data_IF_462571742587
#
_entry.id   IF_462571742587
#
_cell.length_a   1.000
_cell.length_b   1.000
_cell.length_c   1.000
_cell.angle_alpha   90.00
_cell.angle_beta   90.00
_cell.angle_gamma   90.00
#
_symmetry.space_group_name_H-M   'P 1'
#
loop_
_entity.id
_entity.type
_entity.pdbx_description
1 polymer ?
#
# COMPACT_ATOMS: atom_id res chain seq x y z
N UNK A 1 3.38 -15.80 16.61
CA UNK A 1 3.61 -15.78 15.14
C UNK A 1 2.57 -14.38 14.61
N UNK A 2 3.19 -13.50 13.77
CA UNK A 2 2.50 -12.35 13.15
C UNK A 2 1.63 -12.52 12.20
N UNK A 3 0.57 -11.81 12.16
CA UNK A 3 -0.42 -12.15 11.01
C UNK A 3 -0.53 -10.95 10.52
N UNK A 4 0.27 -10.84 8.91
CA UNK A 4 -0.17 -9.58 8.07
C UNK A 4 -0.73 -9.61 7.00
N UNK A 5 -1.89 -8.00 7.06
CA UNK A 5 -3.00 -8.31 6.25
C UNK A 5 -2.87 -6.82 5.32
N UNK A 6 -2.70 -6.68 4.18
CA UNK A 6 -2.99 -5.22 3.29
C UNK A 6 -2.56 -5.34 2.45
N UNK A 7 -1.85 -4.28 1.79
CA UNK A 7 -1.68 -3.76 0.02
C UNK A 7 -0.33 -4.59 -0.05
N UNK A 8 0.51 -3.33 -1.15
CA UNK A 8 1.40 -3.39 -1.63
C UNK A 8 2.42 -2.65 -0.22
N UNK A 9 1.63 -2.21 0.69
CA UNK A 9 2.67 -1.96 1.90
C UNK A 9 3.11 -3.03 3.05
N UNK A 10 2.27 -4.09 2.34
CA UNK A 10 2.55 -5.78 3.15
C UNK A 10 3.14 -6.62 2.18
N UNK A 11 2.76 -6.56 1.19
CA UNK A 11 3.14 -7.43 -0.01
C UNK A 11 4.57 -8.19 0.27
N UNK A 12 4.93 -9.48 0.38
CA UNK A 12 5.87 -10.38 0.05
C UNK A 12 6.71 -10.55 -1.50
N UNK A 13 6.44 -9.63 -2.03
CA UNK A 13 6.84 -9.49 -3.87
C UNK A 13 8.50 -9.54 -3.71
N UNK A 14 9.82 -10.26 -3.74
CA UNK A 14 10.92 -9.85 -3.71
C UNK A 14 11.19 -9.04 -5.07
N UNK A 15 12.10 -7.63 -4.66
CA UNK A 15 12.51 -6.33 -5.76
C UNK A 15 13.24 -7.31 -6.99
N UNK A 16 13.77 -8.53 -6.52
CA UNK A 16 14.27 -8.61 -7.66
C UNK A 16 12.83 -9.05 -9.01
N UNK A 17 12.07 -9.26 -8.84
CA UNK A 17 11.34 -9.26 -10.44
C UNK A 17 11.08 -8.30 -10.68
N UNK A 18 10.91 -6.96 -9.72
CA UNK A 18 10.73 -5.93 -10.87
C UNK A 18 12.44 -4.64 -10.70
N UNK A 19 13.28 -6.08 -11.05
CA UNK A 19 14.82 -5.78 -11.41
C UNK A 19 15.65 -4.98 -10.38
N UNK A 20 15.14 -4.76 -8.85
CA UNK A 20 15.80 -4.69 -8.20
C UNK A 20 16.65 -5.12 -6.91
N UNK A 21 17.89 -4.50 -6.50
CA UNK A 21 18.63 -5.12 -5.44
C UNK A 21 17.29 -4.89 -4.15
N UNK A 22 16.87 -5.94 -3.90
CA UNK A 22 16.12 -6.46 -2.58
C UNK A 22 16.79 -6.19 -1.23
N UNK A 23 16.28 -5.40 -0.16
CA UNK A 23 16.16 -5.13 0.72
C UNK A 23 15.33 -5.40 1.67
N UNK A 24 15.83 -5.97 3.22
CA UNK A 24 14.94 -5.95 4.39
C UNK A 24 14.05 -4.66 4.37
N UNK A 25 13.03 -5.68 4.52
CA UNK A 25 11.41 -4.78 4.87
C UNK A 25 10.90 -4.64 6.56
N UNK A 26 10.39 -3.76 6.61
CA UNK A 26 9.57 -3.84 8.18
C UNK A 26 9.29 -4.71 9.05
N UNK A 27 8.55 -5.56 7.88
CA UNK A 27 8.28 -7.01 8.48
C UNK A 27 9.37 -8.13 8.97
N UNK A 28 10.04 -8.21 8.30
CA UNK A 28 11.23 -9.13 8.35
C UNK A 28 11.63 -8.26 9.75
N UNK A 29 12.22 -6.99 9.91
CA UNK A 29 12.70 -6.41 10.93
C UNK A 29 11.74 -6.52 12.05
N UNK A 30 10.48 -6.20 11.86
CA UNK A 30 9.33 -6.79 12.95
C UNK A 30 9.85 -8.36 13.69
N UNK A 31 9.91 -8.98 12.85
CA UNK A 31 10.45 -10.84 12.82
C UNK A 31 11.11 -10.85 13.70
N UNK A 32 12.55 -10.29 13.16
CA UNK A 32 13.71 -10.36 13.87
C UNK A 32 13.44 -9.49 15.57
N UNK A 33 13.02 -8.46 15.84
CA UNK A 33 12.69 -7.85 16.76
C UNK A 33 12.12 -8.30 18.33
N UNK A 34 10.96 -8.97 17.36
CA UNK A 34 10.18 -10.26 18.29
C UNK A 34 10.36 -11.09 18.56
N UNK A 35 11.36 -11.79 18.04
CA UNK A 35 12.38 -12.91 17.97
C UNK A 35 10.68 -14.61 17.73
N UNK A 36 10.08 -13.80 16.32
CA UNK A 36 8.76 -14.19 16.26
C UNK A 36 8.68 -14.60 14.44
N UNK A 37 8.08 -16.06 13.99
CA UNK A 37 8.25 -15.82 12.74
C UNK A 37 6.55 -14.70 12.30
N UNK A 38 6.74 -14.20 10.83
CA UNK A 38 5.83 -13.88 10.40
C UNK A 38 4.72 -14.29 9.11
N UNK A 39 3.49 -14.60 9.11
CA UNK A 39 2.64 -15.04 8.14
C UNK A 39 1.90 -13.81 7.19
N UNK A 40 2.41 -13.76 6.00
CA UNK A 40 2.29 -12.48 5.19
C UNK A 40 0.93 -12.88 4.74
N UNK A 41 -0.14 -12.03 4.47
CA UNK A 41 -1.27 -12.54 3.65
C UNK A 41 -1.52 -11.16 2.61
N UNK A 42 -0.22 -10.12 2.62
CA UNK A 42 -0.40 -8.84 1.82
C UNK A 42 -0.58 -8.84 0.28
N UNK A 43 -1.47 -8.16 -0.35
CA UNK A 43 -1.22 -8.16 -1.26
C UNK A 43 -0.98 -6.80 -2.54
N UNK A 44 -0.32 -6.55 -3.62
CA UNK A 44 -0.55 -5.43 -3.75
C UNK A 44 -1.81 -5.23 -5.09
N UNK A 45 -2.16 -4.00 -4.86
CA UNK A 45 -3.50 -3.69 -5.49
C UNK A 45 -5.01 -3.94 -4.95
N UNK A 46 -4.93 -4.65 -3.79
CA UNK A 46 -6.04 -4.85 -3.06
C UNK A 46 -6.49 -3.94 -2.33
N UNK A 47 -8.28 -3.95 -2.15
CA UNK A 47 -8.93 -3.21 -0.92
C UNK A 47 -8.67 -3.66 0.78
N UNK A 48 -9.59 -3.11 1.10
CA UNK A 48 -9.79 -3.63 2.65
C UNK A 48 -11.15 -4.52 1.91
N UNK A 49 -12.01 -5.13 1.29
CA UNK A 49 -12.75 -6.22 1.09
C UNK A 49 -12.10 -6.92 0.86
N UNK A 50 -10.85 -7.35 0.23
CA UNK A 50 -10.44 -8.63 -0.39
C UNK A 50 -9.21 -8.81 0.84
N UNK A 51 -9.12 -8.01 1.43
CA UNK A 51 -7.77 -7.95 2.94
C UNK A 51 -8.45 -8.41 3.95
N UNK A 52 -9.67 -7.92 4.17
CA UNK A 52 -10.74 -8.81 5.19
C UNK A 52 -10.92 -9.82 5.43
N UNK A 53 -11.79 -10.02 3.74
CA UNK A 53 -12.27 -11.43 3.56
C UNK A 53 -11.29 -12.37 3.97
N UNK A 54 -9.77 -12.10 3.19
CA UNK A 54 -8.69 -13.57 4.41
C UNK A 54 -8.73 -13.53 5.35
N UNK A 55 -8.77 -12.66 5.63
CA UNK A 55 -8.61 -12.39 7.55
C UNK A 55 -9.60 -13.25 8.19
N UNK A 56 -11.07 -12.76 7.40
CA UNK A 56 -12.23 -13.92 8.13
C UNK A 56 -12.11 -15.55 7.76
N UNK A 57 -11.71 -15.51 6.27
CA UNK A 57 -11.22 -16.66 6.27
C UNK A 57 -9.85 -17.82 7.24
N UNK A 58 -9.71 -17.21 7.95
CA UNK A 58 -8.12 -17.69 8.52
C UNK A 58 -8.90 -17.79 9.82
N UNK A 59 -10.01 -16.44 10.13
CA UNK A 59 -10.89 -16.72 11.78
C UNK A 59 -11.28 -17.67 11.41
N UNK A 60 -12.62 -17.88 10.58
CA UNK A 60 -13.56 -18.84 10.41
C UNK A 60 -13.11 -20.34 10.63
N UNK A 61 -11.77 -20.29 10.39
CA UNK A 61 -10.84 -21.91 9.74
C UNK A 61 -9.85 -21.96 10.76
N UNK A 62 -10.12 -21.43 11.98
CA UNK A 62 -9.02 -21.67 13.44
C UNK A 62 -8.01 -21.83 13.07
N UNK A 63 -7.45 -20.61 11.69
CA UNK A 63 -6.09 -21.13 11.44
C UNK A 63 -4.68 -20.57 11.85
N UNK A 64 -5.14 -19.75 13.21
CA UNK A 64 -4.43 -18.72 14.18
C UNK A 64 -3.39 -19.76 15.00
N UNK A 65 -2.23 -19.26 15.16
CA UNK A 65 -1.56 -20.03 16.47
C UNK A 65 -1.44 -19.49 17.79
N UNK A 66 -0.76 -20.07 18.62
CA UNK A 66 -0.98 -19.95 19.60
C UNK A 66 -0.25 -17.90 19.88
N UNK A 67 -1.64 -17.11 20.83
CA UNK A 67 -0.91 -16.11 21.10
C UNK A 67 -0.85 -14.77 19.82
N UNK A 68 -1.72 -14.82 18.67
CA UNK A 68 -1.39 -14.47 17.84
C UNK A 68 -1.55 -13.24 17.51
N UNK A 69 -0.39 -12.47 16.78
CA UNK A 69 -0.04 -10.82 16.75
C UNK A 69 -1.11 -10.60 15.40
N UNK A 70 -1.21 -9.32 15.24
CA UNK A 70 -1.53 -8.95 13.59
C UNK A 70 -1.73 -7.43 13.62
N UNK A 71 -1.12 -7.08 12.10
CA UNK A 71 -0.82 -5.77 11.94
C UNK A 71 -1.67 -6.14 10.63
N UNK A 72 -2.26 -4.84 10.58
CA UNK A 72 -3.36 -4.59 9.26
C UNK A 72 -3.12 -3.35 8.75
N UNK A 73 -2.97 -2.91 7.63
CA UNK A 73 -2.52 -2.25 6.54
C UNK A 73 -3.81 -1.84 5.87
N UNK A 74 -4.63 -0.57 6.26
CA UNK A 74 -5.63 -0.60 5.26
C UNK A 74 -5.73 0.50 4.19
N UNK A 75 -5.99 -0.51 2.70
CA UNK A 75 -5.74 0.95 2.27
C UNK A 75 -7.11 1.54 1.61
N UNK A 76 -6.99 1.71 0.22
CA UNK A 76 -8.29 2.52 -0.25
C UNK A 76 -9.74 2.17 -0.24
N UNK A 77 -10.44 2.06 -0.03
CA UNK A 77 -11.66 1.56 0.37
C UNK A 77 -12.40 1.70 -1.01
N UNK A 78 -12.11 2.31 -2.23
CA UNK A 78 -12.36 2.48 -3.68
C UNK A 78 -12.06 1.61 -4.50
N UNK A 79 -11.26 0.39 -4.18
CA UNK A 79 -10.76 -0.39 -4.91
C UNK A 79 -11.41 -1.40 -4.80
N UNK A 80 -12.50 -1.77 -5.61
CA UNK A 80 -13.62 -2.75 -5.12
C UNK A 80 -12.56 -3.98 -6.31
N UNK A 81 -13.12 -5.40 -5.99
CA UNK A 81 -13.25 -6.57 -6.90
C UNK A 81 -14.14 -6.40 -7.55
N UNK A 82 -14.09 -5.70 -8.43
CA UNK A 82 -15.42 -5.98 -9.81
C UNK A 82 -15.36 -7.37 -10.18
N UNK A 83 -16.28 -8.11 -9.77
CA UNK A 83 -16.26 -9.66 -10.38
C UNK A 83 -16.77 -9.92 -11.50
N UNK A 84 -17.37 -8.79 -12.19
CA UNK A 84 -17.98 -8.80 -13.19
C UNK A 84 -17.35 -8.14 -14.44
N UNK A 85 -16.04 -7.47 -14.14
CA UNK A 85 -14.91 -7.24 -14.70
C UNK A 85 -13.92 -8.13 -15.42
N UNK A 86 -14.51 -9.45 -15.81
CA UNK A 86 -13.72 -10.67 -15.96
C UNK A 86 -13.06 -10.39 -16.77
N UNK A 87 -12.03 -11.35 -17.11
CA UNK A 87 -11.05 -11.30 -18.11
C UNK A 87 -11.69 -12.13 -19.75
N UNK A 88 -11.11 -11.43 -20.52
CA UNK A 88 -11.99 -11.79 -21.77
C UNK A 88 -10.46 -11.63 -22.65
N UNK A 89 -10.92 -12.60 -24.07
CA UNK A 89 -10.39 -12.42 -25.31
C UNK A 89 -10.99 -11.69 -26.47
N UNK A 90 -11.92 -10.79 -26.09
CA UNK A 90 -13.12 -10.19 -27.12
C UNK A 90 -12.31 -9.12 -27.36
N UNK A 91 -11.95 -8.91 -29.14
CA UNK A 91 -11.87 -7.89 -30.13
C UNK A 91 -12.26 -6.63 -29.28
N UNK A 92 -13.21 -6.52 -29.28
CA UNK A 92 -14.52 -5.29 -28.79
C UNK A 92 -14.14 -4.73 -27.35
N UNK A 93 -13.54 -5.71 -26.38
CA UNK A 93 -13.24 -5.54 -25.48
C UNK A 93 -11.69 -5.26 -24.89
N UNK A 94 -10.69 -5.18 -25.98
CA UNK A 94 -9.21 -5.26 -26.16
C UNK A 94 -8.65 -4.66 -27.60
N UNK A 95 -9.13 -3.23 -27.37
CA UNK A 95 -9.01 -2.66 -28.66
C UNK A 95 -7.03 -1.97 -28.53
N UNK A 96 -6.11 -2.20 -29.63
CA UNK A 96 -4.93 -2.25 -29.41
C UNK A 96 -4.12 -0.97 -28.98
N UNK A 97 -4.45 -0.11 -28.57
CA UNK A 97 -4.23 1.11 -27.91
C UNK A 97 -4.39 0.67 -26.41
N UNK A 98 -4.95 0.11 -25.85
CA UNK A 98 -5.28 -0.24 -24.44
C UNK A 98 -4.69 -1.49 -24.46
N UNK A 99 -4.53 -1.76 -22.43
CA UNK A 99 -3.85 -3.00 -22.26
C UNK A 99 -5.00 -3.96 -21.69
N UNK A 100 -4.79 -4.94 -22.41
CA UNK A 100 -5.22 -6.62 -22.87
C UNK A 100 -6.05 -6.58 -21.29
N UNK A 101 -6.83 -7.73 -21.82
CA UNK A 101 -8.07 -7.49 -20.16
C UNK A 101 -8.33 -9.15 -19.96
N UNK A 102 -7.32 -10.13 -20.84
CA UNK A 102 -6.74 -11.59 -20.90
C UNK A 102 -7.00 -11.88 -19.14
N UNK A 103 -6.35 -10.99 -18.46
CA UNK A 103 -6.05 -11.65 -17.50
C UNK A 103 -6.87 -11.04 -16.09
N UNK A 104 -8.43 -10.57 -16.58
CA UNK A 104 -8.88 -9.74 -15.55
C UNK A 104 -8.15 -8.01 -15.43
N UNK A 105 -9.40 -7.25 -14.59
CA UNK A 105 -8.85 -6.14 -14.50
C UNK A 105 -8.69 -5.96 -12.84
N UNK A 106 -7.67 -5.91 -12.25
CA UNK A 106 -7.37 -5.45 -10.81
C UNK A 106 -8.24 -4.61 -10.13
N UNK A 107 -8.32 -4.26 -9.06
CA UNK A 107 -8.91 -3.39 -8.35
C UNK A 107 -8.31 -2.08 -7.84
N UNK A 108 -7.34 -2.27 -8.10
CA UNK A 108 -6.38 -1.08 -7.97
C UNK A 108 -6.16 -0.30 -9.63
N UNK A 109 -6.19 -0.93 -10.87
CA UNK A 109 -6.10 -0.58 -11.74
C UNK A 109 -7.61 -0.40 -11.85
N UNK A 110 -8.82 -0.87 -12.17
CA UNK A 110 -10.13 -0.17 -12.32
C UNK A 110 -10.44 1.29 -11.36
N UNK A 111 -9.86 1.67 -10.31
CA UNK A 111 -9.93 2.38 -9.95
C UNK A 111 -9.08 3.57 -10.22
N UNK A 112 -7.82 3.60 -10.69
CA UNK A 112 -6.65 4.19 -11.25
C UNK A 112 -7.51 4.42 -12.92
N UNK A 113 -7.69 4.17 -13.44
CA UNK A 113 -8.39 4.32 -14.42
C UNK A 113 -9.90 5.09 -14.60
N UNK A 114 -10.32 4.62 -13.38
CA UNK A 114 -12.29 5.68 -13.40
C UNK A 114 -11.77 7.11 -12.44
N UNK A 115 -10.35 7.11 -11.71
CA UNK A 115 -10.03 8.40 -11.52
C UNK A 115 -9.44 9.01 -12.69
N UNK A 116 -8.43 8.75 -13.61
CA UNK A 116 -8.02 9.14 -14.61
C UNK A 116 -9.18 9.87 -15.24
N UNK A 117 -10.00 8.59 -16.09
CA UNK A 117 -11.30 9.47 -16.75
C UNK A 117 -12.13 10.74 -16.01
N UNK A 118 -12.57 10.28 -15.13
CA UNK A 118 -13.12 11.15 -13.78
C UNK A 118 -12.47 12.41 -13.83
N UNK A 119 -10.74 12.17 -13.63
CA UNK A 119 -10.35 14.25 -14.24
C UNK A 119 -9.83 14.40 -15.11
N UNK A 120 -10.51 14.16 -16.25
CA UNK A 120 -10.95 14.59 -17.44
C UNK A 120 -9.54 13.82 -18.78
N UNK A 121 -8.84 13.41 -17.94
CA UNK A 121 -7.51 12.36 -18.56
C UNK A 121 -8.02 10.62 -19.35
N UNK A 122 -8.48 10.49 -19.85
CA UNK A 122 -9.08 9.50 -20.05
C UNK A 122 -8.09 8.29 -21.25
N UNK A 123 -6.67 8.92 -21.92
CA UNK A 123 -5.60 8.51 -22.61
C UNK A 123 -5.27 7.46 -21.40
N UNK A 124 -5.14 8.20 -20.00
CA UNK A 124 -4.07 7.55 -19.23
C UNK A 124 -5.10 6.42 -18.31
N UNK A 125 -5.79 5.98 -18.78
CA UNK A 125 -6.61 4.77 -18.32
C UNK A 125 -5.68 3.66 -19.09
N UNK A 126 -5.65 2.81 -18.34
CA UNK A 126 -4.54 1.01 -18.88
C UNK A 126 -5.67 0.49 -20.01
N UNK A 127 -6.85 0.43 -19.10
CA UNK A 127 -7.70 -0.41 -19.81
C UNK A 127 -9.04 0.11 -20.52
N UNK A 128 -9.68 -0.61 -21.70
CA UNK A 128 -10.69 -0.65 -22.31
C UNK A 128 -12.07 -0.97 -21.58
N UNK A 129 -13.21 0.10 -21.06
CA UNK A 129 -15.08 -0.22 -20.51
C UNK A 129 -15.54 0.29 -21.25
N UNK A 130 -16.99 -1.08 -21.62
CA UNK A 130 -17.70 -0.81 -22.12
C UNK A 130 -18.48 0.29 -21.54
N UNK A 131 -19.23 1.35 -22.20
CA UNK A 131 -20.32 2.42 -21.69
C UNK A 131 -21.08 1.81 -20.70
N UNK A 132 -21.66 0.23 -20.50
CA UNK A 132 -22.58 0.23 -19.37
C UNK A 132 -21.39 -0.41 -18.18
N UNK A 133 -20.32 -0.96 -18.62
CA UNK A 133 -19.15 -1.15 -17.57
C UNK A 133 -18.67 0.14 -16.76
N UNK A 134 -18.56 1.29 -17.63
CA UNK A 134 -17.99 2.29 -17.00
C UNK A 134 -19.48 3.11 -16.54
N UNK A 135 -20.21 3.11 -16.92
CA UNK A 135 -21.35 3.22 -16.36
C UNK A 135 -21.58 3.04 -15.10
N UNK A 136 -21.92 1.26 -14.65
CA UNK A 136 -22.29 1.06 -13.49
C UNK A 136 -20.96 0.97 -12.54
N UNK A 137 -19.89 1.48 -12.72
CA UNK A 137 -18.66 1.97 -12.07
C UNK A 137 -19.30 3.40 -11.69
N UNK A 138 -19.07 4.25 -12.30
CA UNK A 138 -19.22 5.60 -12.15
C UNK A 138 -20.58 5.45 -10.89
N UNK A 139 -21.50 5.25 -11.41
CA UNK A 139 -23.03 5.26 -10.85
C UNK A 139 -22.67 4.60 -9.72
N UNK A 140 -21.67 3.41 -8.96
CA UNK A 140 -21.66 3.18 -7.72
C UNK A 140 -20.82 3.73 -7.31
N UNK A 141 -19.32 4.78 -7.43
CA UNK A 141 -18.75 5.05 -6.92
C UNK A 141 -19.28 6.19 -6.18
N UNK A 142 -20.03 7.51 -7.34
CA UNK A 142 -21.11 8.32 -7.03
C UNK A 142 -22.13 8.21 -6.26
N UNK A 143 -22.63 6.93 -6.17
CA UNK A 143 -23.80 6.83 -5.12
C UNK A 143 -23.70 6.60 -3.80
N UNK A 144 -22.27 6.05 -3.81
CA UNK A 144 -21.65 5.26 -2.49
C UNK A 144 -20.30 5.88 -2.10
N UNK A 145 -20.24 6.74 -2.14
CA UNK A 145 -18.77 7.58 -2.02
C UNK A 145 -18.95 7.75 -0.52
N UNK A 146 -19.94 7.90 0.17
CA UNK A 146 -19.63 8.27 1.80
C UNK A 146 -19.59 7.48 2.49
N UNK A 147 -20.25 6.51 2.11
CA UNK A 147 -20.32 4.55 2.68
C UNK A 147 -18.34 4.42 2.24
N UNK A 148 -18.11 4.30 0.90
CA UNK A 148 -16.13 4.10 1.15
C UNK A 148 -15.59 5.00 1.81
N UNK A 149 -15.85 5.82 1.84
CA UNK A 149 -15.40 7.06 2.78
C UNK A 149 -15.05 6.72 4.39
N UNK A 150 -16.40 5.83 5.11
CA UNK A 150 -16.22 5.72 6.42
C UNK A 150 -16.26 4.27 6.18
N UNK A 151 -16.07 3.38 5.53
CA UNK A 151 -15.47 1.82 4.88
C UNK A 151 -14.40 1.60 6.38
N UNK A 152 -13.37 2.50 6.26
CA UNK A 152 -11.93 2.51 6.90
C UNK A 152 -12.71 2.73 8.31
N UNK A 153 -12.73 3.68 8.34
CA UNK A 153 -13.44 3.54 9.87
C UNK A 153 -14.35 2.57 10.88
N UNK A 154 -15.36 1.62 10.37
CA UNK A 154 -16.15 1.07 10.67
C UNK A 154 -14.88 0.11 10.52
N UNK A 155 -13.88 -0.38 9.76
CA UNK A 155 -12.85 -1.57 9.72
C UNK A 155 -11.86 -1.73 11.16
N UNK A 156 -11.34 0.03 11.34
CA UNK A 156 -10.79 0.06 12.78
C UNK A 156 -11.59 -0.27 13.77
N UNK A 157 -13.06 0.36 13.84
CA UNK A 157 -13.84 -0.01 14.96
C UNK A 157 -14.02 -1.55 15.31
N UNK A 158 -14.10 -2.42 14.21
CA UNK A 158 -14.52 -4.07 13.98
C UNK A 158 -13.40 -4.41 14.42
N UNK A 159 -11.74 -4.63 13.95
CA UNK A 159 -11.00 -4.62 14.30
C UNK A 159 -10.53 -4.42 15.92
N UNK A 160 -10.82 -3.31 16.63
CA UNK A 160 -10.48 -2.89 17.93
C UNK A 160 -11.63 -4.27 18.49
N UNK A 161 -12.78 -4.03 18.30
CA UNK A 161 -13.53 -5.10 18.93
C UNK A 161 -13.41 -6.28 18.91
N UNK A 162 -12.37 -6.90 17.95
CA UNK A 162 -12.15 -8.54 17.80
C UNK A 162 -10.84 -8.50 18.47
N UNK A 163 -10.03 -7.37 18.64
CA UNK A 163 -8.77 -7.10 19.62
C UNK A 163 -8.97 -7.81 20.88
N UNK A 164 -10.21 -6.62 21.44
CA UNK A 164 -10.67 -7.16 22.70
C UNK A 164 -11.80 -8.77 23.09
N UNK A 165 -12.03 -8.46 22.20
CA UNK A 165 -12.90 -9.79 22.90
C UNK A 165 -12.14 -10.86 22.53
N UNK A 166 -10.89 -11.04 22.02
CA UNK A 166 -10.05 -12.53 21.57
C UNK A 166 -8.74 -12.23 22.54
N UNK A 167 -8.54 -10.91 22.82
CA UNK A 167 -7.44 -10.76 23.97
C UNK A 167 -6.42 -10.93 22.48
N UNK A 168 -6.15 -10.41 21.54
CA UNK A 168 -5.39 -10.26 20.29
C UNK A 168 -4.35 -8.68 20.67
N UNK A 169 -3.18 -8.69 20.10
CA UNK A 169 -2.48 -7.65 20.13
C UNK A 169 -2.72 -7.19 18.79
N UNK A 170 -3.01 -5.70 18.21
CA UNK A 170 -3.20 -5.58 17.02
C UNK A 170 -2.76 -4.07 16.68
N UNK A 171 -2.00 -4.21 15.84
CA UNK A 171 -1.87 -2.92 15.16
C UNK A 171 -2.36 -2.33 13.87
N UNK A 172 -2.87 -1.32 13.63
CA UNK A 172 -3.71 -1.04 12.67
C UNK A 172 -3.66 0.37 11.85
N UNK A 173 -2.87 0.30 10.58
CA UNK A 173 -2.45 1.56 9.93
C UNK A 173 -3.56 1.81 8.71
N UNK A 174 -3.61 3.17 7.92
CA UNK A 174 -4.06 3.57 6.99
C UNK A 174 -2.68 3.90 5.71
N UNK A 175 -3.14 3.40 5.03
CA UNK A 175 -2.41 3.84 3.29
C UNK A 175 -2.37 5.39 3.54
N UNK A 176 -3.86 5.23 3.28
CA UNK A 176 -4.49 6.91 2.62
C UNK A 176 -5.48 7.79 3.95
N UNK A 177 -5.08 9.16 4.10
CA UNK A 177 -6.51 9.41 4.61
C UNK A 177 -7.31 9.57 4.32
N UNK A 178 -8.46 10.47 4.58
CA UNK A 178 -9.88 11.15 4.54
C UNK A 178 -10.04 11.69 3.52
N UNK A 179 -9.13 12.88 3.68
CA UNK A 179 -9.10 13.92 2.65
C UNK A 179 -7.56 14.49 1.84
N UNK A 180 -7.96 14.43 0.73
CA UNK A 180 -9.23 15.07 0.31
C UNK A 180 -9.52 13.26 -0.38
N UNK A 181 -10.64 13.22 -0.42
CA UNK A 181 -11.21 11.57 -1.28
C UNK A 181 -11.83 12.14 -2.73
N UNK A 182 -11.47 11.56 -3.44
CA UNK A 182 -12.07 12.20 -5.32
C UNK A 182 -13.04 12.54 -5.48
N UNK A 183 -13.43 12.95 -4.40
CA UNK A 183 -15.30 13.84 -4.50
C UNK A 183 -14.24 15.50 -4.40
N UNK A 184 -13.40 15.45 -3.74
CA UNK A 184 -12.45 16.63 -3.43
C UNK A 184 -13.39 17.28 -1.60
N UNK A 185 -13.94 15.89 -1.66
CA UNK A 185 -14.65 16.64 0.09
C UNK A 185 -13.39 16.86 1.08
N UNK A 186 -13.87 17.72 2.16
CA UNK A 186 -13.09 17.58 3.29
C UNK A 186 -13.88 16.86 4.67
N UNK A 187 -12.61 16.30 4.88
CA UNK A 187 -13.60 16.11 6.31
C UNK A 187 -13.11 16.20 7.33
N UNK A 188 -13.93 16.69 8.51
CA UNK A 188 -13.48 16.74 9.69
C UNK A 188 -12.82 15.68 10.37
N UNK A 189 -11.89 15.52 10.08
CA UNK A 189 -10.80 14.17 10.78
C UNK A 189 -10.80 13.55 12.35
N UNK A 190 -10.78 15.19 13.15
CA UNK A 190 -10.93 15.25 14.38
C UNK A 190 -12.20 15.00 14.93
N UNK A 191 -13.10 14.63 14.10
CA UNK A 191 -14.70 13.90 14.74
C UNK A 191 -14.05 12.20 14.45
N UNK A 192 -13.46 11.40 13.97
CA UNK A 192 -12.75 10.43 13.33
C UNK A 192 -11.91 9.92 14.19
N UNK A 193 -11.64 10.62 15.47
CA UNK A 193 -10.36 10.31 15.96
C UNK A 193 -10.31 8.73 17.03
N UNK A 194 -9.43 8.09 16.26
CA UNK A 194 -9.40 6.76 16.46
C UNK A 194 -8.19 6.62 17.78
N UNK A 195 -7.68 7.67 17.88
CA UNK A 195 -6.49 7.32 18.72
C UNK A 195 -6.96 7.39 20.09
N UNK A 196 -7.86 7.60 20.35
CA UNK A 196 -8.58 7.29 21.76
C UNK A 196 -9.03 5.37 21.76
N UNK A 197 -9.05 5.12 20.84
CA UNK A 197 -9.36 3.35 20.87
C UNK A 197 -7.76 2.74 21.08
N UNK A 198 -6.82 3.47 21.46
CA UNK A 198 -5.52 2.77 21.54
C UNK A 198 -5.39 2.52 23.03
N UNK A 199 -5.31 1.18 23.58
CA UNK A 199 -4.48 1.01 24.57
C UNK A 199 -3.47 -0.35 24.65
N UNK A 200 -3.01 -0.99 25.79
CA UNK A 200 -2.46 -2.16 25.68
C UNK A 200 -1.90 -3.32 24.66
N UNK A 201 -3.27 -3.40 24.42
CA UNK A 201 -3.63 -4.46 23.18
C UNK A 201 -3.66 -3.76 21.74
N UNK A 202 -4.29 -2.96 21.52
CA UNK A 202 -4.80 -2.26 20.36
C UNK A 202 -4.04 -0.74 20.25
N UNK A 203 -3.65 -0.60 19.20
CA UNK A 203 -3.23 0.20 18.05
C UNK A 203 -3.52 0.90 16.73
N UNK A 204 -4.10 1.98 16.84
CA UNK A 204 -4.38 2.90 15.65
C UNK A 204 -3.06 3.58 15.40
N UNK A 205 -2.79 3.64 14.09
CA UNK A 205 -1.48 4.89 13.97
C UNK A 205 -2.54 5.74 13.43
N UNK A 206 -2.58 6.62 13.47
CA UNK A 206 -3.24 8.18 13.12
C UNK A 206 -3.17 8.52 11.78
N UNK A 207 -1.56 8.66 11.45
CA UNK A 207 -1.36 9.11 10.40
C UNK A 207 -0.90 8.25 8.99
N UNK A 208 -1.23 8.81 7.94
CA UNK A 208 -1.63 7.52 7.00
C UNK A 208 -0.07 7.66 6.23
N UNK A 209 0.20 6.07 6.28
CA UNK A 209 1.43 5.37 5.68
C UNK A 209 1.80 6.12 4.42
N UNK A 210 1.19 6.51 3.13
CA UNK A 210 1.41 7.34 1.67
C UNK A 210 2.22 8.92 2.19
N UNK A 211 1.45 9.34 3.13
CA UNK A 211 1.80 10.76 3.81
C UNK A 211 3.22 10.78 4.34
N UNK A 212 3.36 9.44 4.93
CA UNK A 212 5.09 9.57 5.11
C UNK A 212 5.93 9.38 4.16
N UNK A 213 5.71 8.44 3.22
CA UNK A 213 6.29 8.09 1.74
C UNK A 213 6.46 9.03 1.13
N UNK A 214 5.31 9.70 0.92
CA UNK A 214 5.11 11.11 -0.07
C UNK A 214 6.12 12.33 0.52
N UNK A 215 5.82 12.49 2.10
CA UNK A 215 7.44 13.23 2.64
C UNK A 215 8.78 12.86 2.92
N UNK A 216 8.82 11.75 2.66
CA UNK A 216 10.51 11.13 2.26
C UNK A 216 10.45 11.61 1.05
N UNK A 217 9.74 11.83 0.12
CA UNK A 217 10.27 11.57 -1.70
C UNK A 217 10.36 13.44 -2.04
N UNK A 218 9.63 14.35 -1.06
CA UNK A 218 8.87 15.61 -1.42
C UNK A 218 9.75 16.21 -3.02
N UNK A 219 11.63 16.25 -2.41
CA UNK A 219 12.20 17.12 -3.47
C UNK A 219 12.56 16.00 -5.09
N UNK A 220 11.69 15.03 -5.13
CA UNK A 220 11.98 14.22 -5.93
C UNK A 220 10.45 14.10 -7.03
N UNK A 221 10.73 14.31 -8.37
CA UNK A 221 9.63 13.39 -8.98
C UNK A 221 9.79 11.88 -9.38
N UNK A 222 9.44 11.10 -8.06
CA UNK A 222 9.42 9.86 -8.26
C UNK A 222 9.42 9.12 -9.63
N UNK A 223 9.95 9.08 -10.75
CA UNK A 223 10.00 8.58 -12.18
C UNK A 223 9.71 6.67 -12.23
N UNK A 224 9.56 6.17 -10.82
CA UNK A 224 9.31 4.99 -10.52
C UNK A 224 8.36 4.60 -9.55
N UNK A 225 7.16 3.97 -10.04
CA UNK A 225 5.82 3.41 -9.50
C UNK A 225 6.39 1.64 -8.81
N UNK A 226 7.94 1.88 -8.33
CA UNK A 226 8.46 0.51 -8.21
C UNK A 226 9.07 0.97 -6.71
N UNK A 227 9.34 1.47 -5.62
CA UNK A 227 9.50 1.50 -4.40
C UNK A 227 8.68 0.38 -3.55
N UNK A 228 9.98 -1.26 -2.84
CA UNK A 228 9.94 -2.09 -2.17
C UNK A 228 8.70 -1.47 -1.25
N UNK A 229 7.75 -1.41 -1.10
CA UNK A 229 6.68 -1.59 -0.28
C UNK A 229 7.08 0.00 0.54
N UNK A 230 7.43 1.03 -0.39
CA UNK A 230 6.66 2.39 -0.40
C UNK A 230 7.83 3.40 0.61
N UNK A 231 8.56 2.40 1.50
CA UNK A 231 9.57 3.21 1.79
C UNK A 231 11.39 3.26 1.65
N UNK A 232 11.64 4.07 2.25
CA UNK A 232 13.54 3.73 2.31
C UNK A 232 13.67 2.68 3.50
N UNK A 233 14.91 1.68 3.31
CA UNK A 233 15.43 1.05 4.56
C UNK A 233 15.17 1.78 5.71
N UNK A 234 15.31 2.79 6.19
CA UNK A 234 15.53 3.67 7.26
C UNK A 234 13.97 4.18 7.62
N UNK A 235 12.82 4.42 6.95
CA UNK A 235 11.45 4.27 7.29
C UNK A 235 10.96 3.18 7.54
N UNK A 236 11.79 1.63 6.62
CA UNK A 236 11.05 0.41 7.12
C UNK A 236 11.57 0.14 8.88
N UNK A 237 12.71 0.30 8.94
CA UNK A 237 13.29 0.47 10.44
C UNK A 237 12.01 1.13 11.34
N UNK A 238 11.20 2.47 10.95
CA UNK A 238 11.01 3.33 11.80
C UNK A 238 9.42 2.72 11.97
N UNK A 239 8.84 1.79 10.81
CA UNK A 239 8.08 1.60 11.02
C UNK A 239 7.39 0.06 11.86
N UNK A 240 8.94 -0.85 11.97
CA UNK A 240 8.96 -1.69 12.78
C UNK A 240 9.28 -1.24 13.99
N UNK A 241 9.91 -0.46 14.50
CA UNK A 241 10.19 0.61 15.92
C UNK A 241 8.72 0.31 16.54
N UNK A 242 7.85 1.21 15.74
CA UNK A 242 6.35 1.52 16.19
C UNK A 242 5.93 0.25 16.58
N UNK A 243 5.81 -0.74 15.48
CA UNK A 243 4.94 -2.11 16.13
C UNK A 243 5.79 -2.80 16.81
N UNK A 244 7.01 -2.53 17.40
CA UNK A 244 7.55 -3.05 18.16
C UNK A 244 7.43 -2.53 19.46
N UNK A 245 7.64 -1.45 19.68
CA UNK A 245 6.90 -0.55 21.12
C UNK A 245 5.29 -0.90 21.27
N UNK A 246 4.73 -0.81 20.17
CA UNK A 246 3.33 -1.65 20.59
C UNK A 246 3.48 -3.10 21.24
N UNK A 247 3.83 -4.09 20.55
CA UNK A 247 4.04 -5.50 21.07
C UNK A 247 5.29 -5.85 22.12
N UNK A 248 6.26 -5.53 22.65
CA UNK A 248 6.70 -5.81 22.93
C UNK A 248 7.19 -4.62 23.91
N UNK A 249 6.45 -3.63 24.38
CA UNK A 249 6.70 -2.01 25.16
C UNK A 249 7.96 -1.51 25.49
N UNK A 250 8.57 -1.40 24.04
CA UNK A 250 9.85 -1.04 23.99
C UNK A 250 9.94 0.53 23.79
N UNK A 251 11.14 1.80 23.89
CA UNK A 251 11.16 2.74 23.60
C UNK A 251 12.01 2.88 22.31
N UNK A 252 11.90 2.35 21.35
CA UNK A 252 12.28 2.32 19.90
C UNK A 252 12.17 3.70 19.29
N UNK A 253 13.00 4.17 18.46
CA UNK A 253 12.66 5.40 18.08
C UNK A 253 11.69 5.47 17.04
N UNK A 254 10.50 5.81 16.27
CA UNK A 254 9.44 5.91 16.01
C UNK A 254 9.03 7.58 15.16
N UNK A 255 10.39 7.97 14.96
CA UNK A 255 10.01 9.33 13.96
C UNK A 255 10.45 8.82 12.65
N UNK A 256 9.78 9.07 11.58
CA UNK A 256 9.52 9.22 10.11
C UNK A 256 10.67 9.98 9.74
N UNK A 257 11.80 9.78 8.95
CA UNK A 257 12.39 10.72 8.39
C UNK A 257 11.88 11.23 6.64
N UNK A 258 12.13 12.62 6.55
CA UNK A 258 11.35 13.48 5.46
C UNK A 258 12.74 13.94 4.77
N UNK A 259 12.29 14.15 3.82
CA UNK A 259 13.08 15.13 2.67
C UNK A 259 14.91 14.40 2.21
N UNK A 260 14.56 12.88 1.66
CA UNK A 260 15.77 11.97 1.40
C UNK A 260 16.07 12.88 0.09
N UNK A 261 17.48 12.74 -0.64
CA UNK A 261 17.96 13.40 -1.57
C UNK A 261 18.57 11.82 -2.55
N UNK A 262 18.25 11.30 -3.01
CA UNK A 262 19.30 10.52 -3.99
C UNK A 262 20.55 10.77 -4.63
N UNK A 263 21.85 10.79 -4.27
CA UNK A 263 23.07 10.68 -4.84
C UNK A 263 23.08 9.42 -5.63
N UNK A 264 22.76 9.68 -6.98
CA UNK A 264 23.40 8.86 -8.05
C UNK A 264 24.61 9.23 -8.74
N UNK A 265 25.30 8.28 -8.42
CA UNK A 265 26.31 8.08 -9.09
C UNK A 265 27.61 7.99 -8.18
N UNK A 266 28.33 6.70 -8.41
CA UNK A 266 29.48 6.18 -8.70
C UNK A 266 30.24 6.50 -7.79
N UNK A 267 30.69 6.06 -6.35
CA UNK A 267 31.94 6.05 -5.62
C UNK A 267 32.83 7.67 -5.17
N UNK A 268 32.57 8.43 -5.62
CA UNK A 268 33.20 9.86 -4.86
C UNK A 268 31.99 10.99 -5.19
N UNK A 269 31.54 11.59 -4.12
CA UNK A 269 31.36 12.75 -3.86
C UNK A 269 29.69 13.12 -3.87
N UNK A 270 29.38 13.42 -2.24
CA UNK A 270 28.80 14.12 -1.77
C UNK A 270 28.17 15.77 -2.36
N UNK A 271 27.18 15.84 -3.58
CA UNK A 271 27.26 16.61 -4.20
C UNK A 271 25.61 17.58 -3.56
N UNK A 272 25.58 17.89 -2.19
CA UNK A 272 25.00 18.62 -1.56
C UNK A 272 25.88 18.82 -0.37
N UNK A 273 25.54 20.85 -0.09
CA UNK A 273 26.34 21.75 0.28
C UNK A 273 26.00 21.36 1.94
N UNK A 274 24.67 21.21 2.14
CA UNK A 274 24.24 21.13 3.92
C UNK A 274 24.64 20.10 4.31
N UNK A 275 25.29 19.82 5.21
CA UNK A 275 25.38 18.66 5.80
C UNK A 275 24.43 18.11 6.92
N UNK A 276 23.30 18.38 6.79
CA UNK A 276 22.27 18.17 7.67
C UNK A 276 21.19 17.36 6.67
N UNK A 277 21.25 17.05 5.16
CA UNK A 277 20.47 16.68 4.34
C UNK A 277 20.70 15.09 4.66
N UNK A 278 19.54 14.47 4.85
CA UNK A 278 20.08 12.54 4.63
C UNK A 278 19.86 12.21 3.48
N UNK A 279 21.15 12.14 3.05
CA UNK A 279 21.53 10.93 2.29
C UNK A 279 21.24 9.53 2.45
N UNK A 280 20.35 8.91 1.64
CA UNK A 280 20.09 7.45 1.62
C UNK A 280 21.05 6.41 -0.06
N UNK A 281 21.97 6.05 0.39
CA UNK A 281 22.64 5.01 -0.72
C UNK A 281 21.24 3.87 -1.17
N UNK A 282 21.19 4.87 -2.09
CA UNK A 282 19.98 3.63 -2.98
C UNK A 282 21.03 2.71 -3.93
N UNK A 283 20.78 1.94 -3.87
CA UNK A 283 21.55 0.79 -4.81
C UNK A 283 21.68 1.00 -6.37
N UNK A 284 22.51 0.87 -7.08
CA UNK A 284 22.30 1.15 -8.59
C UNK A 284 21.17 -0.32 -9.64
N UNK A 285 20.64 0.46 -10.19
CA UNK A 285 20.41 -0.81 -11.27
C UNK A 285 21.50 -1.63 -12.44
N UNK A 286 21.85 -2.57 -11.36
CA UNK A 286 22.49 -3.54 -12.98
C UNK A 286 21.98 -3.47 -14.16
N UNK A 287 22.10 -2.89 -14.92
CA UNK A 287 22.47 -2.68 -16.22
C UNK A 287 23.17 -3.83 -16.89
N UNK A 288 22.38 -5.11 -16.80
CA UNK A 288 22.89 -6.27 -17.24
C UNK A 288 22.99 -6.13 -18.90
N UNK A 289 23.24 -5.89 -19.98
CA UNK A 289 23.41 -5.35 -21.07
C UNK A 289 22.91 -6.86 -22.02
N UNK A 290 21.97 -7.05 -21.87
CA UNK A 290 21.27 -8.23 -23.20
C UNK A 290 20.46 -7.68 -24.36
N UNK A 291 21.39 -7.23 -24.98
CA UNK A 291 20.75 -7.35 -26.47
C UNK A 291 19.43 -7.61 -27.03
N UNK A 292 19.28 -6.24 -27.30
CA UNK A 292 17.93 -6.24 -28.36
C UNK A 292 18.98 -5.09 -29.16
N UNK A 293 19.44 -5.32 -30.25
CA UNK A 293 19.79 -4.33 -31.32
C UNK A 293 18.05 -3.56 -32.18
N UNK A 294 18.20 -2.65 -31.61
CA UNK A 294 17.66 -1.60 -32.56
C UNK A 294 18.78 -2.05 -34.48
N UNK A 295 18.18 -2.76 -35.34
CA UNK A 295 18.73 -2.31 -36.88
C UNK A 295 17.37 -1.91 -37.43
N UNK A 296 17.77 -0.20 -37.53
CA UNK A 296 16.71 0.45 -38.57
C UNK A 296 17.97 1.67 -38.81
N UNK A 297 18.64 0.79 -40.49
CA UNK A 297 19.18 1.62 -41.62
C UNK A 297 18.92 0.93 -42.46
N UNK A 298 18.09 0.62 -43.16
CA UNK A 298 17.56 1.86 -44.40
C UNK A 298 16.12 1.49 -44.93
#
# INVERSE_FOLDING_TARGET
MIYLYGDSFVENEKATSLGMQDHERWYQMLSKNLDEEHDNHGKCGEGPPETLSKFHRHYEQECFGSNPKFVFVLSSTYRIPWTWLEGTTDSAKNPNNKRSRKDSIDPSSAYQDWMAKREGNPELAEYYYTPEEEFSVTSLYESMWDEFDHQNLKNVTYLHALSKLNNWPMIVFRVWGMTPNPFSRVYKEELFDFTILNDDLFHFYSFPLFDHSKKEWADEIIHHAGMINHFTHRNHIVLSNIMTNHFNKTDLPTKFHEHFIRDVESGENRHDPDPNKLVDFIYEWNFILTHRQLIIQI
#
